data_IF_383994055843
#
_entry.id   IF_383994055843
#
_cell.length_a   1.000
_cell.length_b   1.000
_cell.length_c   1.000
_cell.angle_alpha   90.00
_cell.angle_beta   90.00
_cell.angle_gamma   90.00
#
_symmetry.space_group_name_H-M   'P 1'
#
loop_
_entity.id
_entity.type
_entity.pdbx_description
1 polymer ?
#
# COMPACT_ATOMS: atom_id res chain seq x y z
N UNK A 1 20.75 -16.08 10.41
CA UNK A 1 20.46 -15.51 10.61
C UNK A 1 19.39 -15.47 10.21
N UNK A 2 19.49 -15.20 10.31
CA UNK A 2 18.57 -14.51 9.79
C UNK A 2 17.70 -14.76 8.95
N UNK A 3 17.57 -15.15 8.46
CA UNK A 3 17.51 -15.26 7.76
C UNK A 3 16.30 -15.52 7.53
N UNK A 4 16.29 -15.62 8.27
CA UNK A 4 15.35 -15.91 7.97
C UNK A 4 14.25 -14.88 8.02
N UNK A 5 14.30 -14.79 7.51
CA UNK A 5 13.81 -13.71 6.56
C UNK A 5 12.67 -13.79 6.28
N UNK A 6 11.45 -13.51 6.85
CA UNK A 6 10.44 -14.77 6.76
C UNK A 6 10.20 -14.39 5.30
N UNK A 7 9.71 -15.10 4.33
CA UNK A 7 9.38 -15.37 3.27
C UNK A 7 9.21 -13.67 2.60
N UNK A 8 10.37 -12.68 2.56
CA UNK A 8 10.38 -11.82 1.54
C UNK A 8 9.98 -11.89 0.57
N UNK A 9 10.11 -13.11 -0.50
CA UNK A 9 9.45 -12.98 -1.52
C UNK A 9 7.97 -12.92 -1.91
N UNK A 10 7.55 -13.62 -0.78
CA UNK A 10 6.22 -13.75 -0.87
C UNK A 10 5.70 -11.99 -0.52
N UNK A 11 6.05 -11.30 0.27
CA UNK A 11 5.26 -9.97 0.47
C UNK A 11 6.28 -9.37 -0.67
N UNK A 12 7.58 -9.74 -1.07
CA UNK A 12 8.01 -8.63 -2.22
C UNK A 12 7.09 -8.25 -3.07
N UNK A 13 6.65 -8.88 -3.73
CA UNK A 13 5.92 -7.86 -5.06
C UNK A 13 4.23 -7.05 -4.60
N UNK A 14 3.67 -7.00 -2.81
CA UNK A 14 3.29 -6.38 -2.36
C UNK A 14 4.23 -5.01 -1.46
N UNK A 15 5.26 -5.25 -0.96
CA UNK A 15 6.26 -4.61 -0.29
C UNK A 15 7.29 -3.57 -1.10
N UNK A 16 6.99 -4.12 -2.11
CA UNK A 16 7.65 -2.54 -3.22
C UNK A 16 6.93 -1.78 -3.50
N UNK A 17 5.78 -2.10 -2.40
CA UNK A 17 4.87 -0.35 -2.61
C UNK A 17 3.75 -0.58 -3.68
N UNK A 18 3.88 -1.43 -4.21
CA UNK A 18 2.08 -1.67 -4.93
C UNK A 18 1.39 -2.59 -4.41
N UNK A 19 0.01 -2.27 -4.25
CA UNK A 19 -0.95 -2.42 -3.28
C UNK A 19 -2.00 -1.96 -3.29
N UNK A 20 -3.20 -2.55 -2.56
CA UNK A 20 -4.03 -2.00 -2.81
C UNK A 20 -4.96 -2.14 -1.52
N UNK A 21 -5.74 -1.41 -0.12
CA UNK A 21 -5.79 -1.42 1.10
C UNK A 21 -7.22 -0.74 1.69
N UNK A 22 -8.44 -2.23 1.53
CA UNK A 22 -9.45 -1.91 1.42
C UNK A 22 -10.14 -1.61 3.26
N UNK A 23 -10.81 -0.51 3.49
CA UNK A 23 -11.72 -0.81 4.44
C UNK A 23 -12.78 -0.35 4.44
N UNK A 24 -13.55 -1.25 4.15
CA UNK A 24 -15.39 -1.25 3.57
C UNK A 24 -16.08 -0.40 4.46
N UNK A 25 -15.58 -0.31 6.23
CA UNK A 25 -16.40 0.33 7.03
C UNK A 25 -16.37 1.91 7.39
N UNK A 26 -15.48 1.81 6.50
CA UNK A 26 -14.94 3.37 6.92
C UNK A 26 -15.26 3.63 4.87
N UNK A 27 -15.64 3.23 4.79
CA UNK A 27 -15.57 3.23 3.19
C UNK A 27 -13.98 3.95 2.22
N UNK A 28 -13.34 3.77 2.29
CA UNK A 28 -12.39 4.07 1.96
C UNK A 28 -10.86 3.28 1.42
N UNK A 29 -9.72 3.50 0.39
CA UNK A 29 -9.10 2.80 -0.28
C UNK A 29 -7.96 3.41 -0.24
N UNK A 30 -6.77 2.69 0.01
CA UNK A 30 -5.40 3.21 0.00
C UNK A 30 -4.73 2.63 -1.06
N UNK A 31 -3.76 3.24 -2.18
CA UNK A 31 -2.94 2.26 -2.75
C UNK A 31 -1.14 3.01 -2.13
N UNK A 32 -0.18 2.22 -1.87
CA UNK A 32 0.65 2.41 -1.70
C UNK A 32 1.62 1.95 -2.98
N UNK A 33 2.34 3.19 -3.45
CA UNK A 33 2.74 2.26 -4.78
C UNK A 33 4.50 3.05 -4.53
N UNK A 34 5.60 2.57 -5.48
CA UNK A 34 6.95 3.88 -5.67
C UNK A 34 6.49 4.99 -6.21
N UNK A 35 7.13 6.51 -5.60
CA UNK A 35 6.93 7.36 -6.08
C UNK A 35 7.25 7.55 -7.79
N UNK A 36 8.67 6.42 -7.83
CA UNK A 36 8.82 6.53 -9.53
C UNK A 36 8.83 5.07 -9.69
N UNK A 37 8.96 4.97 -11.09
CA UNK A 37 8.69 3.55 -11.20
C UNK A 37 10.39 2.37 -11.86
N UNK A 38 11.09 2.69 -10.42
CA UNK A 38 11.80 1.97 -10.19
C UNK A 38 12.24 1.36 -8.80
N UNK A 39 12.20 -0.02 -9.25
CA UNK A 39 12.89 -1.13 -7.98
C UNK A 39 13.71 0.21 -6.99
N UNK A 40 14.57 0.71 -6.95
CA UNK A 40 15.31 1.69 -5.90
C UNK A 40 15.04 2.78 -5.37
N UNK A 41 13.33 2.75 -5.82
CA UNK A 41 12.72 4.10 -5.20
C UNK A 41 12.72 4.28 -3.89
N UNK A 42 13.05 4.99 -3.39
CA UNK A 42 13.04 5.62 -2.01
C UNK A 42 11.97 6.25 -1.32
N UNK A 43 11.43 6.73 -2.27
CA UNK A 43 9.93 6.32 -1.51
C UNK A 43 8.85 6.60 -2.47
N UNK A 44 7.68 6.18 -1.39
CA UNK A 44 6.43 5.51 -2.07
C UNK A 44 5.04 6.66 -2.05
N UNK A 45 4.57 6.85 -2.96
CA UNK A 45 3.27 7.85 -2.77
C UNK A 45 2.41 6.76 -2.48
N UNK A 46 1.70 7.21 -0.89
CA UNK A 46 0.44 6.54 -0.43
C UNK A 46 -0.96 7.66 -0.96
N UNK A 47 -1.89 7.30 -1.97
CA UNK A 47 -3.13 7.69 -2.16
C UNK A 47 -4.03 7.09 -1.41
N UNK A 48 -4.94 7.99 -0.66
CA UNK A 48 -6.21 7.68 0.21
C UNK A 48 -7.49 7.89 -1.37
N UNK A 49 -8.32 7.06 -1.72
CA UNK A 49 -9.26 7.25 -1.99
C UNK A 49 -10.91 6.92 -1.62
N UNK A 50 -11.83 7.84 -1.83
CA UNK A 50 -13.29 7.42 -0.93
C UNK A 50 -13.32 5.79 -1.90
N UNK A 51 -13.86 4.82 -1.11
CA UNK A 51 -14.93 3.77 -1.97
C UNK A 51 -16.36 4.47 -2.58
N UNK A 52 -16.25 4.03 -4.01
CA UNK A 52 -17.37 4.18 -4.31
C UNK A 52 -17.63 3.27 -5.73
N UNK A 53 -18.14 3.12 -6.44
CA UNK A 53 -18.80 2.40 -7.83
C UNK A 53 -17.76 2.93 -9.33
N UNK A 54 -17.10 3.71 -9.02
CA UNK A 54 -16.22 4.51 -9.63
C UNK A 54 -15.06 5.51 -9.27
N UNK A 55 -13.45 5.06 -9.30
CA UNK A 55 -12.74 5.21 -8.76
C UNK A 55 -12.33 6.60 -9.06
N UNK A 56 -12.32 7.81 -8.45
CA UNK A 56 -12.02 9.14 -8.62
C UNK A 56 -10.70 9.52 -8.24
N UNK A 57 -10.58 10.54 -8.52
CA UNK A 57 -9.19 10.97 -8.09
C UNK A 57 -9.03 11.05 -6.67
N UNK A 58 -7.53 10.62 -6.12
CA UNK A 58 -7.55 10.83 -4.74
C UNK A 58 -8.02 11.72 -3.96
N UNK A 59 -8.56 11.53 -2.58
CA UNK A 59 -9.03 12.67 -1.75
C UNK A 59 -7.68 13.37 -1.29
N UNK A 60 -6.90 12.34 -1.06
CA UNK A 60 -5.41 13.13 -0.55
C UNK A 60 -3.92 11.95 -1.08
N UNK A 61 -3.09 12.60 -1.22
CA UNK A 61 -1.69 12.15 -1.23
C UNK A 61 -0.96 12.17 -0.26
N UNK A 62 0.15 11.06 -0.21
CA UNK A 62 1.33 11.70 0.38
C UNK A 62 2.54 10.97 0.25
N UNK A 63 3.56 11.30 0.50
CA UNK A 63 4.83 10.38 -0.04
C UNK A 63 5.61 10.64 1.55
N UNK A 64 6.00 9.34 1.47
CA UNK A 64 7.10 8.84 2.37
C UNK A 64 8.06 8.03 1.95
N UNK A 65 8.96 7.51 2.90
CA UNK A 65 10.16 7.19 2.81
C UNK A 65 9.50 5.96 2.56
N UNK A 66 10.50 4.48 2.12
CA UNK A 66 9.80 3.61 1.82
C UNK A 66 9.95 2.70 2.77
N UNK A 67 10.44 2.59 3.48
CA UNK A 67 9.75 1.28 5.01
C UNK A 67 9.16 1.83 5.79
N UNK A 68 8.95 3.05 5.25
CA UNK A 68 7.96 3.86 6.45
C UNK A 68 6.27 3.27 5.54
N UNK A 69 6.72 3.50 4.59
CA UNK A 69 5.61 3.29 3.47
C UNK A 69 5.24 1.76 4.11
N UNK A 70 6.14 0.75 4.20
CA UNK A 70 6.08 -0.51 4.11
C UNK A 70 5.70 -0.97 5.54
N UNK A 71 5.56 -0.28 6.68
CA UNK A 71 5.42 -0.37 8.32
C UNK A 71 3.89 0.19 8.04
N UNK A 72 3.57 1.35 7.50
CA UNK A 72 2.41 1.48 7.01
C UNK A 72 1.16 0.28 6.63
N UNK A 73 2.01 -0.32 5.26
CA UNK A 73 0.71 -1.33 4.86
C UNK A 73 0.70 -2.64 5.58
N UNK A 74 1.63 -2.87 6.46
CA UNK A 74 1.72 -4.07 7.60
C UNK A 74 0.65 -3.60 8.60
N UNK A 75 0.93 -2.66 9.48
CA UNK A 75 -0.01 -1.95 10.42
C UNK A 75 -1.91 -1.48 9.77
N UNK A 76 -1.66 -1.35 8.47
CA UNK A 76 -3.45 -1.25 8.08
C UNK A 76 -3.81 -2.07 8.71
N UNK A 77 -3.06 -3.37 7.84
CA UNK A 77 -3.36 -4.81 8.03
C UNK A 77 -4.28 -5.62 9.15
N UNK A 78 -3.13 -4.98 10.22
CA UNK A 78 -3.15 -5.52 11.29
C UNK A 78 -4.49 -4.55 11.99
N UNK A 79 -4.86 -3.55 11.92
CA UNK A 79 -5.74 -2.85 12.43
C UNK A 79 -7.46 -3.09 11.47
N UNK A 80 -6.79 -4.19 10.52
CA UNK A 80 -8.75 -4.63 9.24
C UNK A 80 -8.24 -3.98 8.47
N UNK A 81 -8.23 -3.25 7.98
CA UNK A 81 -7.67 -2.93 6.20
C UNK A 81 -7.30 -4.30 6.05
N UNK A 82 -7.60 -4.44 4.45
CA UNK A 82 -7.71 -6.11 3.74
C UNK A 82 -7.09 -5.48 2.48
N UNK A 83 -6.35 -6.42 1.77
CA UNK A 83 -5.62 -6.49 0.38
C UNK A 83 -6.74 -6.37 -0.34
N UNK A 84 -6.18 -5.92 -1.17
CA UNK A 84 -7.47 -6.39 -2.22
C UNK A 84 -7.52 -5.60 -4.09
N UNK A 85 -7.55 -6.11 -4.66
CA UNK A 85 -6.91 -6.22 -6.51
C UNK A 85 -7.36 -4.67 -6.33
N UNK A 86 -6.58 -4.16 -7.83
CA UNK A 86 -6.78 -2.83 -7.96
C UNK A 86 -8.31 -2.28 -8.36
N UNK A 87 -8.80 -1.50 -8.04
CA UNK A 87 -10.15 -1.21 -8.24
C UNK A 87 -10.32 -0.57 -10.13
N UNK A 88 -11.95 -0.85 -10.82
CA UNK A 88 -11.47 -0.37 -12.11
C UNK A 88 -12.16 0.94 -12.17
#
# INVERSE_FOLDING_TARGET
MWQQQPDYSRYKEKLNGEGWLVRRQEGMLIQIKPAVATQHAQFVLVSYYRLSTRLGKPVRQQRMLRHLGIDMWINLQKIGWKHCSAPN
#
